data_IF_711182410771
#
_entry.id   IF_711182410771
#
_cell.length_a   1.000
_cell.length_b   1.000
_cell.length_c   1.000
_cell.angle_alpha   90.00
_cell.angle_beta   90.00
_cell.angle_gamma   90.00
#
_symmetry.space_group_name_H-M   'P 1'
#
loop_
_entity.id
_entity.type
_entity.pdbx_description
1 polymer ?
#
# COMPACT_ATOMS: atom_id res chain seq x y z
N UNK A 1 9.73 4.21 -18.35
CA UNK A 1 9.06 3.94 -17.90
C UNK A 1 8.43 4.10 -16.52
N UNK A 2 7.62 5.38 -16.50
CA UNK A 2 8.30 6.05 -14.83
C UNK A 2 6.88 4.91 -13.78
N UNK A 3 7.93 4.82 -13.06
CA UNK A 3 7.48 4.43 -11.17
C UNK A 3 6.44 5.58 -10.91
N UNK A 4 6.31 6.90 -11.23
CA UNK A 4 5.42 7.61 -11.35
C UNK A 4 4.01 6.78 -11.24
N UNK A 5 3.80 6.39 -12.74
CA UNK A 5 2.54 5.96 -13.11
C UNK A 5 2.54 4.85 -11.80
N UNK A 6 2.98 4.11 -11.89
CA UNK A 6 2.37 3.01 -10.31
C UNK A 6 2.87 3.48 -9.10
N UNK A 7 3.08 4.84 -9.18
CA UNK A 7 2.81 5.44 -7.39
C UNK A 7 1.18 6.03 -7.81
N UNK A 8 0.86 6.31 -8.81
CA UNK A 8 -0.36 7.18 -8.80
C UNK A 8 -1.26 6.01 -8.80
N UNK A 9 -1.53 4.56 -9.71
CA UNK A 9 -1.95 3.47 -9.66
C UNK A 9 -2.33 3.46 -8.51
N UNK A 10 -1.26 2.65 -7.17
CA UNK A 10 -1.40 2.79 -5.96
C UNK A 10 -2.07 4.01 -4.92
N UNK A 11 -1.60 5.46 -5.58
CA UNK A 11 -2.82 6.01 -4.50
C UNK A 11 -4.32 6.20 -5.20
N UNK A 12 -4.64 5.87 -6.09
CA UNK A 12 -6.19 5.71 -6.76
C UNK A 12 -6.56 4.29 -5.88
N UNK A 13 -5.76 3.30 -6.12
CA UNK A 13 -6.46 1.92 -5.08
C UNK A 13 -6.59 2.38 -3.80
N UNK A 14 -5.62 2.75 -3.38
CA UNK A 14 -5.74 3.03 -1.45
C UNK A 14 -6.86 4.19 -1.43
N UNK A 15 -7.55 5.04 -2.41
CA UNK A 15 -8.60 6.24 -2.18
C UNK A 15 -9.58 5.14 -2.41
N UNK A 16 -9.93 4.63 -3.18
CA UNK A 16 -10.90 3.42 -3.47
C UNK A 16 -11.13 2.65 -2.24
N UNK A 17 -10.10 2.18 -1.73
CA UNK A 17 -10.39 1.47 -0.42
C UNK A 17 -10.47 1.69 0.63
N UNK A 18 -10.65 3.32 1.25
CA UNK A 18 -11.02 4.39 1.48
C UNK A 18 -12.31 4.66 1.98
N UNK A 19 -12.76 4.43 0.67
CA UNK A 19 -14.72 4.40 -0.22
C UNK A 19 -15.27 3.92 0.28
N UNK A 20 -14.57 2.78 -0.09
CA UNK A 20 -15.30 1.16 -0.35
C UNK A 20 -15.31 0.20 1.05
N UNK A 21 -16.68 -0.26 1.20
CA UNK A 21 -17.14 -1.22 2.44
C UNK A 21 -16.91 -2.61 2.25
N UNK A 22 -17.24 -3.04 0.65
CA UNK A 22 -16.67 -4.02 0.30
C UNK A 22 -15.97 -5.03 0.94
N UNK A 23 -15.98 -6.25 1.87
CA UNK A 23 -14.51 -6.80 2.39
C UNK A 23 -13.70 -7.47 1.26
N UNK A 24 -14.24 -7.24 0.10
CA UNK A 24 -13.22 -7.82 -1.15
C UNK A 24 -12.62 -7.18 -1.39
N UNK A 25 -12.84 -5.53 -1.26
CA UNK A 25 -11.90 -4.78 -1.93
C UNK A 25 -10.55 -4.88 -1.24
N UNK A 26 -10.69 -5.28 -0.16
CA UNK A 26 -9.37 -5.08 0.77
C UNK A 26 -8.83 -6.43 0.10
N UNK A 27 -8.66 -7.65 -0.48
CA UNK A 27 -8.14 -9.00 -0.92
C UNK A 27 -7.90 -7.97 -2.68
N UNK A 28 -8.84 -7.64 -2.83
CA UNK A 28 -8.52 -6.72 -4.43
C UNK A 28 -6.84 -5.92 -4.61
N UNK A 29 -6.97 -4.71 -3.41
CA UNK A 29 -6.19 -3.69 -3.03
C UNK A 29 -4.76 -4.34 -2.73
N UNK A 30 -4.44 -5.85 -2.27
CA UNK A 30 -3.17 -6.27 -1.91
C UNK A 30 -2.70 -6.72 -2.90
N UNK A 31 -3.75 -7.72 -3.82
CA UNK A 31 -2.99 -7.83 -4.89
C UNK A 31 -2.79 -7.00 -5.55
N UNK A 32 -3.54 -6.27 -6.17
CA UNK A 32 -3.03 -4.64 -6.97
C UNK A 32 -1.54 -4.46 -6.19
N UNK A 33 -1.13 -4.20 -5.05
CA UNK A 33 0.07 -3.66 -4.56
C UNK A 33 1.15 -4.66 -4.91
N UNK A 34 0.96 -6.22 -4.49
CA UNK A 34 2.00 -6.86 -4.44
C UNK A 34 2.37 -7.29 -5.89
N UNK A 35 1.30 -6.97 -6.68
CA UNK A 35 1.75 -7.15 -8.49
C UNK A 35 2.77 -6.71 -8.85
N UNK A 36 2.99 -4.78 -7.96
CA UNK A 36 3.71 -3.73 -8.47
C UNK A 36 5.02 -4.16 -8.26
N UNK A 37 5.73 -5.71 -8.79
CA UNK A 37 7.28 -6.13 -8.41
C UNK A 37 8.42 -5.39 -8.91
N UNK A 38 7.88 -4.04 -10.28
CA UNK A 38 9.10 -3.57 -10.69
C UNK A 38 9.36 -2.62 -9.48
N UNK A 39 8.19 -1.87 -9.03
CA UNK A 39 8.75 -0.64 -8.35
C UNK A 39 8.94 -1.10 -6.96
N UNK A 40 8.63 -2.27 -6.24
CA UNK A 40 9.24 -2.68 -4.92
C UNK A 40 10.65 -2.85 -5.33
N UNK A 41 11.11 -3.69 -6.41
CA UNK A 41 12.42 -4.11 -6.79
C UNK A 41 13.37 -2.63 -7.33
N UNK A 42 13.02 -1.69 -7.43
CA UNK A 42 13.46 -0.12 -7.80
C UNK A 42 13.77 0.63 -6.24
N UNK A 43 12.80 0.15 -5.55
CA UNK A 43 12.83 0.70 -4.16
C UNK A 43 13.76 -0.04 -3.09
N UNK A 44 14.60 0.79 -2.05
CA UNK A 44 15.18 -0.51 -1.01
C UNK A 44 14.85 -1.38 -0.54
N UNK A 45 15.24 -2.86 -0.09
CA UNK A 45 13.96 -3.66 0.49
C UNK A 45 13.49 -3.33 1.43
N UNK A 46 14.26 -2.45 2.54
CA UNK A 46 12.89 -2.16 3.32
C UNK A 46 11.54 -1.82 3.19
N UNK A 47 11.56 -0.91 2.20
CA UNK A 47 10.46 -0.68 1.53
C UNK A 47 9.24 -1.98 1.59
N UNK A 48 9.75 -3.12 0.53
CA UNK A 48 8.75 -4.09 0.26
C UNK A 48 8.35 -4.76 1.87
N UNK A 49 9.48 -4.62 2.57
CA UNK A 49 9.36 -5.38 3.71
C UNK A 49 8.22 -4.81 4.67
N UNK A 50 8.06 -3.06 4.62
CA UNK A 50 7.38 -2.72 5.40
C UNK A 50 5.94 -2.76 4.46
N UNK A 51 5.75 -2.84 3.22
CA UNK A 51 4.62 -2.90 2.70
C UNK A 51 3.96 -4.07 2.94
N UNK A 52 4.58 -5.60 3.29
CA UNK A 52 3.78 -6.78 2.95
C UNK A 52 3.83 -6.92 4.45
N UNK A 53 4.00 -5.89 5.80
CA UNK A 53 3.70 -5.91 6.86
C UNK A 53 2.48 -4.85 6.93
N UNK A 54 1.99 -4.01 6.37
CA UNK A 54 0.46 -3.38 6.26
C UNK A 54 0.27 -4.80 5.68
N UNK A 55 0.28 -4.63 4.74
CA UNK A 55 -0.64 -5.55 3.94
C UNK A 55 -1.21 -6.49 4.30
N UNK A 56 -0.03 -7.30 4.82
CA UNK A 56 -0.32 -8.40 5.94
C UNK A 56 -1.36 -8.27 7.13
N UNK A 57 -1.66 -7.40 7.62
CA UNK A 57 -2.61 -6.53 8.69
C UNK A 57 -3.84 -6.21 8.08
N UNK A 58 -4.05 -5.46 6.96
CA UNK A 58 -5.43 -5.16 6.33
C UNK A 58 -5.93 -6.76 6.36
N UNK A 59 -5.15 -7.43 5.62
CA UNK A 59 -5.81 -9.05 5.20
C UNK A 59 -6.38 -9.90 6.53
N UNK A 60 -5.37 -9.69 7.58
CA UNK A 60 -5.74 -9.95 8.95
C UNK A 60 -6.90 -9.45 9.37
N UNK A 61 -7.23 -8.21 9.25
CA UNK A 61 -8.10 -7.19 10.26
C UNK A 61 -9.56 -7.79 9.25
N UNK A 62 -9.70 -7.86 7.83
CA UNK A 62 -10.60 -8.39 7.13
C UNK A 62 -10.96 -9.27 7.75
N UNK A 63 -10.22 -10.49 7.57
CA UNK A 63 -10.39 -11.91 8.19
C UNK A 63 -11.38 -11.53 9.42
N UNK A 64 -11.07 -10.94 10.21
CA UNK A 64 -11.94 -10.72 11.61
C UNK A 64 -12.93 -9.13 11.36
N UNK A 65 -14.05 -9.35 11.29
CA UNK A 65 -15.25 -8.53 11.42
C UNK A 65 -15.37 -7.96 12.50
N UNK A 66 -14.61 -8.59 13.28
CA UNK A 66 -14.94 -8.04 14.96
C UNK A 66 -14.32 -6.55 15.02
N UNK A 67 -14.79 -5.99 16.17
CA UNK A 67 -14.79 -4.69 16.63
C UNK A 67 -13.48 -4.61 17.50
N UNK A 68 -13.04 -5.69 17.51
CA UNK A 68 -12.44 -5.82 18.97
C UNK A 68 -10.49 -5.94 18.11
N UNK A 69 -10.66 -5.12 16.44
CA UNK A 69 -9.27 -4.56 16.13
C UNK A 69 -8.55 -3.72 17.42
N UNK A 70 -7.26 -3.33 17.84
CA UNK A 70 -6.86 -2.24 18.59
C UNK A 70 -6.97 -1.72 17.81
N UNK A 71 -6.25 -1.29 16.66
CA UNK A 71 -6.17 -0.64 15.27
C UNK A 71 -6.92 -0.78 14.24
N UNK A 72 -7.67 0.87 13.61
CA UNK A 72 -8.10 0.69 12.83
C UNK A 72 -7.49 0.09 11.40
N UNK A 73 -8.74 -0.29 10.28
CA UNK A 73 -8.09 -0.33 8.85
C UNK A 73 -7.54 1.24 8.74
N UNK A 74 -8.24 2.49 9.15
CA UNK A 74 -8.17 3.70 8.35
C UNK A 74 -6.52 4.16 8.87
N UNK A 75 -6.01 3.65 10.20
CA UNK A 75 -4.85 3.76 10.40
C UNK A 75 -3.67 3.32 9.75
N UNK A 76 -4.05 2.49 9.16
CA UNK A 76 -3.49 1.16 8.31
C UNK A 76 -3.37 2.12 6.57
N UNK A 77 -4.46 2.46 6.47
CA UNK A 77 -4.23 3.19 5.26
C UNK A 77 -3.72 4.41 5.34
N UNK A 78 -3.61 5.13 6.40
CA UNK A 78 -2.62 6.18 6.40
C UNK A 78 -1.19 5.87 6.59
N UNK A 79 -0.73 4.84 7.00
CA UNK A 79 0.35 4.48 6.91
C UNK A 79 0.81 3.66 5.39
N UNK A 80 0.38 3.77 4.55
CA UNK A 80 0.34 3.47 3.73
C UNK A 80 0.42 4.57 2.58
N UNK A 81 -0.04 5.52 2.88
CA UNK A 81 -0.23 6.67 2.32
C UNK A 81 1.20 7.21 2.43
N UNK A 82 1.67 7.58 3.84
CA UNK A 82 3.08 7.77 4.03
C UNK A 82 4.04 6.86 3.18
N UNK A 83 3.79 5.84 3.22
CA UNK A 83 4.73 4.74 2.07
C UNK A 83 4.80 4.95 0.74
N UNK A 84 3.77 5.14 0.41
CA UNK A 84 3.58 6.46 -0.79
C UNK A 84 4.22 7.11 -1.16
N UNK A 85 4.23 8.65 -0.04
CA UNK A 85 4.75 9.58 -0.07
C UNK A 85 6.60 9.49 -0.06
N UNK A 86 6.63 8.71 0.88
CA UNK A 86 8.46 7.90 0.93
C UNK A 86 8.91 7.33 -0.38
N UNK A 87 8.26 6.40 -1.07
CA UNK A 87 8.46 6.03 -2.04
C UNK A 87 9.12 7.05 -3.16
N UNK A 88 7.60 7.66 -3.43
CA UNK A 88 8.02 8.50 -4.26
C UNK A 88 9.37 9.74 -3.85
N UNK A 89 9.50 9.68 -2.95
CA UNK A 89 10.55 11.03 -2.80
C UNK A 89 12.12 10.43 -2.55
N UNK A 90 11.78 8.72 -2.54
CA UNK A 90 13.10 7.76 -2.74
C UNK A 90 13.71 7.89 -4.37
N UNK A 91 12.22 7.64 -5.32
CA UNK A 91 12.02 7.25 -6.41
C UNK A 91 12.81 8.60 -6.64
N UNK A 92 12.12 9.87 -6.91
CA UNK A 92 12.71 11.55 -7.36
C UNK A 92 14.06 11.16 -7.14
N UNK A 93 14.68 10.88 -5.72
CA UNK A 93 15.95 11.24 -5.70
C UNK A 93 16.92 10.32 -6.16
N UNK A 94 16.50 9.16 -6.70
CA UNK A 94 17.37 7.76 -7.64
C UNK A 94 17.05 8.25 -8.89
N UNK A 95 16.33 8.92 -9.40
CA UNK A 95 16.43 9.42 -11.28
C UNK A 95 17.30 10.62 -10.98
N UNK A 96 17.39 11.22 -10.26
CA UNK A 96 18.21 12.79 -10.09
C UNK A 96 19.39 12.36 -9.79
N UNK A 97 19.42 11.44 -9.35
CA UNK A 97 21.74 10.89 -9.05
C UNK A 97 22.29 10.67 -10.42
#
# INVERSE_FOLDING_TARGET
MSQQVTIELLRTALNTLRTSSDSNAVAVFCQTWRAQTALLSALPPRFAEVAENFLGRLEAGSLFTEESCSFSQQDLLDNLQLWLDQAELALGRMANA
#
